data_IF_946239421548
#
_entry.id   IF_946239421548
#
_cell.length_a   1.000
_cell.length_b   1.000
_cell.length_c   1.000
_cell.angle_alpha   90.00
_cell.angle_beta   90.00
_cell.angle_gamma   90.00
#
_symmetry.space_group_name_H-M   'P 1'
#
loop_
_entity.id
_entity.type
_entity.pdbx_description
1 polymer ?
#
# COMPACT_ATOMS: atom_id res chain seq x y z
N UNK A 1 10.05 -26.19 20.46
CA UNK A 1 8.39 -25.40 20.10
C UNK A 1 7.67 -25.83 19.75
N UNK A 2 8.02 -27.16 18.35
CA UNK A 2 6.42 -28.44 18.11
C UNK A 2 6.06 -29.23 19.20
N UNK A 3 7.41 -29.51 20.01
CA UNK A 3 7.06 -30.60 21.17
C UNK A 3 5.76 -29.88 22.03
N UNK A 4 6.15 -28.60 22.43
CA UNK A 4 4.93 -27.82 23.73
C UNK A 4 3.66 -27.21 22.22
N UNK A 5 3.60 -26.99 21.04
CA UNK A 5 2.59 -26.83 20.50
C UNK A 5 2.43 -27.45 18.75
N UNK A 6 1.93 -28.59 19.05
CA UNK A 6 1.90 -29.21 17.52
C UNK A 6 0.72 -28.15 16.48
N UNK A 7 1.55 -28.53 15.09
CA UNK A 7 1.01 -27.36 14.72
C UNK A 7 1.42 -26.18 14.14
N UNK A 8 2.43 -25.63 15.22
CA UNK A 8 2.83 -24.35 14.90
C UNK A 8 3.79 -24.31 13.13
N UNK A 9 3.69 -23.32 12.72
CA UNK A 9 4.44 -22.65 11.70
C UNK A 9 5.63 -22.49 11.32
N UNK A 10 5.88 -22.23 12.96
CA UNK A 10 7.19 -22.01 13.00
C UNK A 10 8.63 -22.99 12.77
N UNK A 11 9.46 -22.81 11.58
CA UNK A 11 10.14 -23.89 11.32
C UNK A 11 11.24 -24.68 12.41
N UNK A 12 11.22 -25.57 12.56
CA UNK A 12 12.18 -26.73 13.33
C UNK A 12 13.52 -26.19 12.71
N UNK A 13 14.70 -25.17 13.43
CA UNK A 13 15.61 -24.86 13.27
C UNK A 13 16.72 -26.33 13.50
N UNK A 14 16.21 -27.32 14.62
CA UNK A 14 16.53 -28.94 14.64
C UNK A 14 15.87 -29.67 14.86
N UNK A 15 15.06 -29.99 13.76
CA UNK A 15 14.07 -31.28 14.13
C UNK A 15 14.94 -32.69 14.69
N UNK A 16 14.40 -33.20 15.61
CA UNK A 16 15.04 -34.31 15.82
C UNK A 16 16.26 -34.06 16.77
N UNK A 17 16.71 -32.89 16.77
CA UNK A 17 18.11 -32.70 17.21
C UNK A 17 19.29 -32.49 16.21
N UNK A 18 18.97 -32.54 14.70
CA UNK A 18 19.89 -32.66 13.53
C UNK A 18 19.18 -30.98 12.85
N UNK A 19 20.42 -30.30 12.33
CA UNK A 19 20.41 -29.34 11.61
C UNK A 19 19.70 -29.10 10.52
N UNK A 20 18.48 -28.82 10.51
CA UNK A 20 17.64 -28.33 9.08
C UNK A 20 18.63 -27.29 7.90
N UNK A 21 19.41 -26.91 8.14
CA UNK A 21 20.32 -26.21 7.36
C UNK A 21 21.51 -26.91 7.55
N UNK A 22 21.87 -27.39 6.27
CA UNK A 22 23.18 -28.06 6.19
C UNK A 22 24.46 -27.64 5.81
N UNK A 23 24.35 -26.19 5.51
CA UNK A 23 25.57 -25.28 4.97
C UNK A 23 25.65 -24.32 5.71
N UNK A 24 25.40 -24.17 6.82
CA UNK A 24 25.90 -23.53 7.75
C UNK A 24 26.71 -24.65 9.13
N UNK A 25 27.80 -24.34 9.01
CA UNK A 25 28.73 -24.98 9.78
C UNK A 25 28.68 -26.49 9.28
N UNK A 26 28.43 -26.96 8.27
CA UNK A 26 28.50 -28.26 7.76
C UNK A 26 26.88 -28.84 8.07
N UNK A 27 26.25 -28.14 8.81
CA UNK A 27 24.93 -28.78 9.57
C UNK A 27 25.36 -29.76 10.80
N UNK A 28 26.55 -29.31 11.44
CA UNK A 28 26.85 -29.32 12.95
C UNK A 28 26.25 -28.74 13.74
N UNK A 29 25.15 -29.63 14.56
CA UNK A 29 23.87 -28.91 15.63
C UNK A 29 24.70 -28.56 16.43
N UNK A 30 25.59 -28.87 17.05
CA UNK A 30 26.16 -28.33 18.51
C UNK A 30 26.95 -26.93 18.04
N UNK A 31 27.84 -27.21 17.30
CA UNK A 31 28.50 -26.09 16.55
C UNK A 31 27.56 -25.01 16.42
N UNK A 32 26.46 -25.09 15.59
CA UNK A 32 25.20 -24.22 15.32
C UNK A 32 24.47 -23.33 16.64
N UNK A 33 24.36 -24.23 18.00
CA UNK A 33 23.75 -23.67 18.88
C UNK A 33 24.71 -23.25 20.09
N UNK A 34 26.01 -23.67 19.78
CA UNK A 34 27.27 -23.10 19.99
C UNK A 34 27.60 -21.32 19.89
N UNK A 35 27.53 -21.47 18.75
CA UNK A 35 27.64 -20.34 17.79
C UNK A 35 26.57 -19.40 18.33
N UNK A 36 25.50 -19.50 18.43
CA UNK A 36 24.16 -18.73 18.73
C UNK A 36 24.47 -18.37 20.40
N UNK A 37 24.76 -19.03 20.97
CA UNK A 37 25.31 -19.15 22.53
C UNK A 37 26.32 -18.04 23.11
N UNK A 38 27.32 -18.30 21.85
CA UNK A 38 28.55 -17.41 21.80
C UNK A 38 28.51 -15.76 21.42
N UNK A 39 27.83 -15.94 20.22
CA UNK A 39 27.04 -14.31 19.91
C UNK A 39 26.51 -14.01 21.44
N UNK A 40 25.28 -14.78 21.66
CA UNK A 40 24.47 -14.05 22.84
C UNK A 40 25.09 -13.81 23.77
N UNK A 41 26.07 -14.73 24.26
CA UNK A 41 27.17 -13.79 25.89
C UNK A 41 27.89 -12.44 25.05
N UNK A 42 28.80 -12.83 24.29
CA UNK A 42 30.03 -11.56 23.91
C UNK A 42 29.68 -11.28 22.60
N UNK A 43 29.12 -11.36 21.86
CA UNK A 43 28.31 -10.54 20.64
C UNK A 43 28.15 -9.12 20.45
N UNK A 44 29.22 -8.54 19.39
CA UNK A 44 29.22 -6.71 19.49
C UNK A 44 28.85 -6.45 18.05
N UNK A 45 28.21 -5.80 17.85
CA UNK A 45 27.65 -5.50 15.94
C UNK A 45 26.87 -6.19 15.63
N UNK A 46 26.06 -6.30 14.29
CA UNK A 46 25.12 -7.14 13.79
C UNK A 46 25.89 -8.34 13.22
N UNK A 47 25.54 -9.73 12.90
CA UNK A 47 26.30 -10.60 12.73
C UNK A 47 26.07 -10.74 11.22
N UNK A 48 27.44 -10.97 10.31
CA UNK A 48 27.37 -11.19 9.19
C UNK A 48 26.17 -11.77 8.32
N UNK A 49 25.50 -10.90 7.33
CA UNK A 49 24.10 -11.37 6.87
C UNK A 49 23.37 -10.46 7.19
N UNK A 50 22.87 -10.06 8.67
CA UNK A 50 22.16 -8.93 8.99
C UNK A 50 21.88 -8.11 7.95
N UNK A 51 20.83 -7.71 7.34
CA UNK A 51 20.35 -6.62 6.27
C UNK A 51 20.77 -5.33 7.18
N UNK A 52 21.69 -4.83 6.11
CA UNK A 52 21.87 -3.43 6.33
C UNK A 52 20.11 -2.74 6.21
N UNK A 53 19.92 -2.19 7.53
CA UNK A 53 18.62 -1.46 7.54
C UNK A 53 18.59 -0.21 6.76
N UNK A 54 18.70 -0.21 5.06
CA UNK A 54 18.90 1.15 4.15
C UNK A 54 17.33 1.02 4.07
N UNK A 55 17.32 1.63 4.45
CA UNK A 55 15.53 2.26 3.52
C UNK A 55 16.14 2.05 1.89
N UNK A 56 15.38 1.29 1.01
CA UNK A 56 15.47 1.63 -0.03
C UNK A 56 15.28 -0.40 -0.41
N UNK A 57 16.21 -1.14 0.04
CA UNK A 57 16.00 -2.21 -0.42
C UNK A 57 14.79 -3.06 -0.35
N UNK A 58 13.69 -2.66 0.14
CA UNK A 58 12.02 -3.13 -0.37
C UNK A 58 11.42 -2.39 -1.20
N UNK A 59 11.88 -1.65 -2.08
CA UNK A 59 10.89 -0.43 -2.76
C UNK A 59 10.57 -1.59 -3.37
N UNK A 60 9.03 -1.20 -3.56
CA UNK A 60 8.01 -1.85 -4.88
C UNK A 60 8.12 -0.87 -5.90
N UNK A 61 8.62 -1.57 -7.34
CA UNK A 61 8.54 -1.18 -8.52
C UNK A 61 7.39 -1.77 -9.28
N UNK A 62 6.42 -0.83 -9.40
CA UNK A 62 5.94 -0.61 -10.77
C UNK A 62 6.50 -1.25 -11.95
N UNK A 63 6.67 -2.36 -12.37
CA UNK A 63 7.09 -2.42 -13.74
C UNK A 63 6.29 -2.75 -15.02
N UNK A 64 5.36 -3.42 -14.60
CA UNK A 64 4.40 -3.85 -16.08
C UNK A 64 3.29 -3.89 -15.82
N UNK A 65 2.51 -3.75 -14.79
CA UNK A 65 1.07 -3.75 -13.97
C UNK A 65 1.12 -2.87 -12.83
N UNK A 66 -0.12 -2.38 -11.98
CA UNK A 66 -0.06 -1.82 -11.15
C UNK A 66 0.22 -2.84 -9.76
N UNK A 67 1.01 -2.19 -8.84
CA UNK A 67 0.67 -2.58 -7.28
C UNK A 67 -0.21 -2.16 -6.74
N UNK A 68 -1.02 -3.01 -5.61
CA UNK A 68 -2.03 -2.33 -4.66
C UNK A 68 -0.82 -2.66 -3.57
N UNK A 69 -0.35 -2.20 -2.77
CA UNK A 69 -0.01 -2.44 -1.28
C UNK A 69 -1.03 -1.11 0.18
N UNK A 70 -1.50 -2.44 0.59
CA UNK A 70 -2.23 -1.84 1.94
C UNK A 70 -0.90 -1.69 3.23
N UNK A 71 -0.71 -0.23 3.59
CA UNK A 71 -0.07 -0.15 4.40
C UNK A 71 -0.09 1.02 5.55
N UNK A 72 0.49 1.61 6.69
CA UNK A 72 0.13 3.03 7.26
C UNK A 72 1.20 3.98 6.88
N UNK A 73 0.67 4.70 6.27
CA UNK A 73 0.84 6.22 5.77
C UNK A 73 0.55 7.10 6.31
N UNK A 74 1.68 8.09 6.30
CA UNK A 74 1.23 9.52 6.99
C UNK A 74 0.66 10.55 6.50
N UNK A 75 -0.68 11.43 7.01
CA UNK A 75 -1.50 11.86 6.28
C UNK A 75 -2.18 10.47 5.70
N UNK A 76 -2.60 9.44 5.93
CA UNK A 76 -3.73 8.87 5.43
C UNK A 76 -4.05 8.10 6.43
N UNK A 77 -3.40 7.65 7.15
CA UNK A 77 -3.87 6.67 8.12
C UNK A 77 -3.33 4.85 8.45
N UNK A 78 -4.14 4.03 8.63
CA UNK A 78 -3.97 2.94 9.35
C UNK A 78 -4.36 2.13 7.76
N UNK A 79 -5.76 2.47 7.28
CA UNK A 79 -6.47 1.72 6.28
C UNK A 79 -6.12 2.25 4.83
N UNK A 80 -4.73 2.94 5.09
CA UNK A 80 -4.01 3.10 3.72
C UNK A 80 -3.98 1.92 2.39
N UNK A 81 -4.26 2.34 1.16
CA UNK A 81 -4.02 1.63 0.31
C UNK A 81 -3.66 2.47 -0.64
N UNK A 82 -2.24 1.82 -1.36
CA UNK A 82 -1.51 2.24 -2.06
C UNK A 82 -1.77 1.67 -3.13
N UNK A 83 -1.78 2.37 -4.55
CA UNK A 83 -1.81 2.01 -6.06
C UNK A 83 -0.74 2.60 -6.62
N UNK A 84 0.63 1.31 -7.18
CA UNK A 84 1.47 1.86 -7.93
C UNK A 84 1.37 1.59 -9.32
N UNK A 85 1.42 2.91 -10.16
CA UNK A 85 0.93 2.87 -11.35
C UNK A 85 2.55 2.65 -12.31
N UNK A 86 2.73 1.60 -13.62
CA UNK A 86 3.91 1.73 -14.11
C UNK A 86 4.29 2.81 -14.53
N UNK A 87 3.53 3.98 -14.83
CA UNK A 87 3.24 5.13 -15.95
C UNK A 87 4.36 6.34 -14.56
N UNK A 88 4.26 5.65 -13.24
CA UNK A 88 5.42 6.82 -12.11
C UNK A 88 4.17 7.51 -11.83
N UNK A 89 3.01 7.21 -11.97
CA UNK A 89 2.28 7.67 -11.05
C UNK A 89 1.45 7.42 -10.27
N UNK A 90 1.05 7.64 -9.13
CA UNK A 90 0.64 6.23 -7.84
C UNK A 90 -0.31 7.37 -6.71
N UNK A 91 -0.98 6.19 -6.12
CA UNK A 91 -2.41 7.18 -5.43
C UNK A 91 -2.19 6.49 -4.30
N UNK A 92 -2.77 7.27 -3.06
CA UNK A 92 -2.97 6.35 -1.74
C UNK A 92 -4.21 6.88 -1.14
N UNK A 93 -5.15 6.09 -1.30
CA UNK A 93 -6.38 5.60 -0.68
C UNK A 93 -6.58 5.74 0.64
N UNK A 94 -7.58 6.30 1.38
CA UNK A 94 -7.91 6.05 2.61
C UNK A 94 -9.56 5.41 2.60
N UNK A 95 -8.71 3.87 3.29
CA UNK A 95 -9.92 3.18 3.13
C UNK A 95 -11.46 3.24 4.40
N UNK A 96 -10.77 4.33 5.17
CA UNK A 96 -11.22 4.42 6.65
C UNK A 96 -12.47 5.58 6.39
N UNK A 97 -12.06 6.52 5.37
CA UNK A 97 -12.67 7.45 4.77
C UNK A 97 -13.66 7.56 3.32
N UNK A 98 -13.09 6.55 2.89
CA UNK A 98 -13.59 6.55 1.28
C UNK A 98 -13.01 7.30 0.46
N UNK A 99 -12.22 7.66 0.66
CA UNK A 99 -11.52 8.94 -0.02
C UNK A 99 -10.09 8.53 -1.17
N UNK A 100 -9.56 9.25 -1.92
CA UNK A 100 -8.51 9.50 -2.12
C UNK A 100 -7.62 10.43 -1.05
N UNK A 101 -6.75 10.27 -0.89
CA UNK A 101 -5.46 11.05 0.09
C UNK A 101 -4.69 11.70 -0.46
N UNK A 102 -3.85 11.09 -1.09
CA UNK A 102 -2.70 11.44 -2.01
C UNK A 102 -2.37 10.72 -2.92
N UNK A 103 -1.55 11.93 -3.64
CA UNK A 103 -1.02 11.80 -5.25
C UNK A 103 0.00 11.90 -5.53
N UNK A 104 1.21 11.09 -6.24
CA UNK A 104 2.46 11.38 -6.37
C UNK A 104 3.23 11.27 -7.60
N UNK A 105 4.12 11.88 -8.31
CA UNK A 105 5.12 11.08 -9.17
C UNK A 105 5.89 10.54 -8.47
N UNK A 106 7.26 9.77 -9.75
CA UNK A 106 8.70 9.41 -9.28
C UNK A 106 8.24 7.53 -8.84
N UNK A 107 9.18 7.55 -7.48
CA UNK A 107 9.20 6.52 -6.74
C UNK A 107 7.64 6.18 -5.88
N UNK A 108 7.29 5.15 -6.24
CA UNK A 108 6.61 4.48 -5.02
C UNK A 108 6.45 4.18 -3.85
N UNK A 109 6.97 3.63 -3.46
CA UNK A 109 7.20 2.99 -1.85
C UNK A 109 7.57 2.09 -1.46
N UNK A 110 8.35 2.57 -0.77
CA UNK A 110 9.27 0.82 0.34
C UNK A 110 8.82 0.50 1.45
N UNK A 111 8.53 -1.23 1.53
CA UNK A 111 7.64 -1.71 2.44
C UNK A 111 8.44 -1.80 3.31
N UNK A 112 10.04 -1.91 3.62
CA UNK A 112 10.63 -2.08 4.69
C UNK A 112 10.11 -1.93 6.07
N UNK A 113 10.20 -0.71 6.22
CA UNK A 113 9.24 -0.33 7.59
C UNK A 113 8.26 -1.35 7.83
N UNK A 114 7.30 -1.24 7.02
CA UNK A 114 5.78 -2.36 7.17
C UNK A 114 6.23 -3.81 7.38
N UNK A 115 7.34 -4.41 6.93
CA UNK A 115 7.53 -5.95 6.58
C UNK A 115 8.62 -6.13 7.64
N UNK A 116 9.44 -5.35 8.18
CA UNK A 116 10.34 -5.82 8.83
C UNK A 116 10.41 -5.25 10.19
N UNK A 117 9.70 -3.81 10.41
CA UNK A 117 9.68 -3.66 11.86
C UNK A 117 8.70 -3.80 12.29
N UNK A 118 8.96 -4.23 13.63
CA UNK A 118 7.41 -4.24 14.21
C UNK A 118 7.04 -2.65 14.94
N UNK A 119 7.66 -1.60 15.03
CA UNK A 119 7.27 -0.57 15.24
C UNK A 119 7.58 0.49 14.03
N UNK A 120 6.67 -0.05 13.40
CA UNK A 120 6.50 0.28 11.39
C UNK A 120 6.25 1.82 11.65
N UNK A 121 6.83 3.38 11.57
CA UNK A 121 6.35 4.32 11.26
C UNK A 121 5.46 4.93 9.90
N UNK A 122 4.65 5.73 10.01
CA UNK A 122 3.71 5.96 9.04
C UNK A 122 4.98 6.79 7.86
N UNK A 123 4.63 5.46 6.99
CA UNK A 123 5.55 5.89 6.00
C UNK A 123 5.03 7.16 4.77
N UNK A 124 6.04 7.84 4.23
CA UNK A 124 5.83 8.31 3.40
C UNK A 124 5.72 8.30 1.89
N UNK A 125 5.49 9.04 0.49
CA UNK A 125 5.42 9.22 -0.42
C UNK A 125 6.79 8.99 -1.25
N UNK A 126 8.04 7.83 -1.70
CA UNK A 126 9.23 8.33 -2.12
C UNK A 126 9.34 9.18 -3.03
N UNK A 127 8.11 9.42 -3.30
CA UNK A 127 8.53 10.52 -4.94
C UNK A 127 7.87 11.74 -4.02
N UNK A 128 8.49 12.87 -5.08
CA UNK A 128 8.57 14.47 -4.20
C UNK A 128 7.77 14.79 -4.47
N UNK A 129 6.77 14.99 -5.89
CA UNK A 129 5.66 15.51 -6.51
C UNK A 129 4.69 14.95 -5.82
N UNK A 130 4.04 15.18 -4.24
CA UNK A 130 2.86 15.29 -3.42
C UNK A 130 2.14 15.88 -3.96
N UNK A 131 0.74 15.65 -4.39
CA UNK A 131 -0.45 16.45 -3.72
C UNK A 131 -1.48 16.05 -2.91
N UNK A 132 -2.07 16.53 -2.06
CA UNK A 132 -3.13 15.84 -1.24
C UNK A 132 -4.40 16.62 -1.42
N UNK A 133 -5.09 15.66 -1.04
CA UNK A 133 -6.76 16.05 -1.46
C UNK A 133 -7.05 16.60 0.11
N UNK A 134 -8.04 17.19 0.26
CA UNK A 134 -8.23 18.35 1.54
C UNK A 134 -8.97 17.08 2.33
N UNK A 135 -8.83 17.03 3.92
CA UNK A 135 -9.34 16.14 4.69
C UNK A 135 -10.48 15.66 4.60
N UNK A 136 -10.91 14.71 5.32
CA UNK A 136 -12.19 14.17 5.27
C UNK A 136 -13.52 15.35 5.73
N UNK A 137 -14.66 15.52 4.99
CA UNK A 137 -15.36 16.62 5.00
C UNK A 137 -16.31 16.13 5.66
N UNK A 138 -17.01 16.78 6.44
CA UNK A 138 -17.74 16.49 7.64
C UNK A 138 -19.23 16.01 6.85
N UNK A 139 -19.54 16.65 5.58
CA UNK A 139 -20.78 16.51 4.46
C UNK A 139 -20.87 15.32 4.25
N UNK A 140 -19.88 14.25 3.82
CA UNK A 140 -19.90 13.02 3.17
C UNK A 140 -20.81 12.14 3.18
N UNK A 141 -21.72 12.39 3.96
CA UNK A 141 -22.74 11.78 4.44
C UNK A 141 -21.95 10.27 5.50
N UNK A 142 -23.01 8.71 5.72
CA UNK A 142 -21.58 7.77 6.19
C UNK A 142 -21.49 7.34 5.12
N UNK A 143 -20.03 6.80 4.58
CA UNK A 143 -19.73 6.45 3.71
C UNK A 143 -19.38 5.27 4.50
N UNK A 144 -19.31 3.60 3.57
CA UNK A 144 -18.79 2.81 3.86
C UNK A 144 -17.70 2.05 3.22
N UNK A 145 -17.21 1.51 3.15
CA UNK A 145 -15.55 0.84 2.38
C UNK A 145 -16.32 -0.36 2.03
N UNK A 146 -16.40 -0.71 0.57
CA UNK A 146 -17.14 -2.14 0.75
C UNK A 146 -15.75 -2.82 -0.71
N UNK A 147 -14.54 -2.48 -0.31
CA UNK A 147 -13.54 -3.00 -0.84
C UNK A 147 -13.01 -2.52 -2.36
N UNK A 148 -12.45 -3.36 -2.77
CA UNK A 148 -11.97 -2.88 -4.38
C UNK A 148 -11.91 -4.32 -5.18
N UNK A 149 -12.14 -4.05 -6.52
CA UNK A 149 -12.18 -4.99 -7.67
C UNK A 149 -10.71 -4.84 -8.35
N UNK A 150 -9.96 -5.62 -8.55
CA UNK A 150 -9.19 -5.54 -9.99
C UNK A 150 -9.62 -6.25 -11.02
N UNK A 151 -8.96 -5.53 -12.22
CA UNK A 151 -9.52 -5.86 -13.64
C UNK A 151 -8.35 -6.69 -14.08
N UNK A 152 -8.45 -6.95 -15.16
CA UNK A 152 -7.41 -8.14 -15.83
C UNK A 152 -6.15 -7.26 -15.97
N UNK A 153 -5.96 -6.12 -16.23
CA UNK A 153 -4.69 -5.12 -15.65
C UNK A 153 -4.27 -4.79 -14.30
N UNK A 154 -4.84 -5.21 -13.50
CA UNK A 154 -4.29 -5.31 -12.06
C UNK A 154 -4.77 -3.69 -11.54
N UNK A 155 -5.86 -2.88 -12.62
CA UNK A 155 -6.21 -1.49 -11.83
C UNK A 155 -7.39 -1.62 -10.77
N UNK A 156 -7.27 -0.96 -9.90
CA UNK A 156 -8.26 -1.20 -8.48
C UNK A 156 -9.75 -0.15 -8.76
N UNK A 157 -10.48 -0.88 -9.32
CA UNK A 157 -11.73 -0.09 -8.52
C UNK A 157 -12.13 -0.24 -7.72
N UNK A 158 -12.11 0.97 -6.50
CA UNK A 158 -12.53 1.46 -5.20
C UNK A 158 -13.91 1.43 -5.26
N UNK A 159 -14.65 0.57 -4.39
CA UNK A 159 -16.01 0.44 -4.28
C UNK A 159 -16.36 1.17 -3.09
N UNK A 160 -17.48 1.94 -2.34
CA UNK A 160 -17.77 2.46 -1.10
C UNK A 160 -19.25 2.49 -1.44
N UNK A 161 -19.86 2.66 -0.12
CA UNK A 161 -21.43 3.52 -0.55
C UNK A 161 -21.68 4.68 0.06
N UNK A 162 -22.61 5.52 -0.09
CA UNK A 162 -22.77 6.66 0.54
C UNK A 162 -24.69 6.69 0.72
N UNK A 163 -24.37 6.82 2.40
CA UNK A 163 -25.98 6.25 2.58
C UNK A 163 -26.51 5.11 2.31
N UNK A 164 -25.99 4.06 2.18
CA UNK A 164 -26.01 2.61 1.58
C UNK A 164 -25.91 2.89 -0.24
N UNK A 165 -26.19 4.18 -1.32
CA UNK A 165 -26.13 4.32 -2.19
C UNK A 165 -24.91 3.67 -2.87
N UNK A 166 -24.75 2.16 -3.55
CA UNK A 166 -23.46 2.19 -3.96
C UNK A 166 -22.87 2.74 -5.23
N UNK A 167 -21.63 2.86 -4.97
CA UNK A 167 -20.66 4.06 -5.74
C UNK A 167 -19.05 3.31 -6.02
N UNK A 168 -18.77 3.61 -7.08
CA UNK A 168 -17.67 3.05 -8.10
C UNK A 168 -16.90 3.91 -7.85
N UNK A 169 -14.89 3.53 -7.78
CA UNK A 169 -14.55 5.15 -8.03
C UNK A 169 -13.27 4.28 -8.81
N UNK A 170 -12.35 5.01 -9.83
CA UNK A 170 -11.63 4.18 -10.24
C UNK A 170 -10.39 5.40 -10.82
N UNK A 171 -9.04 4.95 -10.66
CA UNK A 171 -8.04 6.30 -10.67
C UNK A 171 -6.86 4.98 -11.84
N UNK A 172 -6.60 5.77 -12.84
CA UNK A 172 -5.64 5.40 -13.84
C UNK A 172 -4.87 6.22 -14.29
N UNK A 173 -3.59 5.98 -14.71
CA UNK A 173 -3.01 7.17 -15.48
C UNK A 173 -3.32 7.43 -16.71
N UNK A 174 -3.46 8.67 -16.96
CA UNK A 174 -4.04 9.88 -18.41
C UNK A 174 -2.55 10.20 -19.33
N UNK A 175 -3.19 9.71 -20.48
CA UNK A 175 -2.22 11.14 -21.55
C UNK A 175 -1.29 12.43 -20.81
N UNK A 176 -0.11 12.30 -21.04
CA UNK A 176 0.94 13.33 -20.41
C UNK A 176 1.22 13.75 -19.10
N UNK A 177 1.35 12.11 -18.65
CA UNK A 177 1.68 12.10 -17.48
C UNK A 177 0.48 12.77 -16.26
N UNK A 178 -0.64 12.73 -16.52
CA UNK A 178 -2.03 12.90 -15.49
C UNK A 178 -2.61 11.80 -15.53
N UNK A 179 -3.57 12.45 -14.25
CA UNK A 179 -4.39 11.04 -13.85
C UNK A 179 -5.38 11.47 -14.15
N UNK A 180 -6.13 10.57 -14.40
CA UNK A 180 -8.04 10.02 -14.62
C UNK A 180 -8.79 9.39 -13.37
N UNK A 181 -9.61 9.64 -13.06
CA UNK A 181 -10.15 9.78 -12.08
C UNK A 181 -11.97 9.51 -12.45
N UNK A 182 -12.28 8.67 -12.22
CA UNK A 182 -13.65 8.19 -12.75
C UNK A 182 -14.81 8.09 -11.55
N UNK A 183 -15.90 8.70 -11.09
CA UNK A 183 -16.81 8.46 -10.46
C UNK A 183 -18.54 7.56 -10.94
N UNK A 184 -18.95 6.34 -10.24
CA UNK A 184 -20.71 6.32 -10.87
C UNK A 184 -20.98 5.63 -10.14
N UNK A 185 -22.07 5.83 -10.03
CA UNK A 185 -23.15 5.52 -8.87
C UNK A 185 -24.50 5.56 -8.92
N UNK A 186 -26.12 5.68 -9.06
CA UNK A 186 -27.21 5.52 -9.54
C UNK A 186 -27.61 6.67 -9.15
N UNK A 187 -28.14 7.56 -9.84
CA UNK A 187 -28.00 8.76 -9.95
C UNK A 187 -29.63 9.32 -9.63
N UNK A 188 -30.45 8.30 -9.47
CA UNK A 188 -32.00 8.29 -9.00
C UNK A 188 -31.95 8.48 -7.11
N UNK A 189 -31.39 7.17 -7.11
CA UNK A 189 -31.02 6.92 -5.51
C UNK A 189 -29.83 8.03 -4.93
N UNK A 190 -29.33 8.66 -5.90
CA UNK A 190 -28.13 9.61 -4.96
C UNK A 190 -28.11 10.71 -5.97
N UNK A 191 -28.46 11.75 -5.40
CA UNK A 191 -29.14 13.37 -6.87
C UNK A 191 -27.42 13.79 -6.90
N UNK A 192 -26.61 13.56 -5.81
CA UNK A 192 -25.35 14.66 -6.31
C UNK A 192 -24.18 13.62 -5.37
N UNK A 193 -23.07 13.46 -5.54
CA UNK A 193 -21.65 13.12 -5.27
C UNK A 193 -20.86 14.20 -5.64
N UNK A 194 -20.40 15.10 -4.68
CA UNK A 194 -19.92 16.35 -5.31
C UNK A 194 -18.41 15.64 -5.04
N UNK A 195 -17.51 15.23 -6.00
CA UNK A 195 -16.12 15.21 -6.07
C UNK A 195 -15.21 16.21 -4.76
N UNK A 196 -14.38 15.92 -4.26
CA UNK A 196 -12.86 16.59 -3.62
C UNK A 196 -11.57 16.51 -4.52
N UNK A 197 -10.96 17.56 -4.75
CA UNK A 197 -10.19 17.78 -5.57
C UNK A 197 -8.58 17.94 -4.70
N UNK A 198 -7.22 17.35 -5.30
CA UNK A 198 -6.20 17.71 -4.93
C UNK A 198 -5.42 18.98 -4.64
N UNK A 199 -4.91 19.57 -4.33
CA UNK A 199 -4.49 20.84 -3.74
C UNK A 199 -3.42 21.23 -4.86
N UNK A 200 -2.97 21.69 -5.91
CA UNK A 200 -2.34 22.30 -6.64
C UNK A 200 -1.89 21.26 -8.09
N UNK A 201 -3.30 20.77 -7.95
CA UNK A 201 -2.84 19.92 -9.68
C UNK A 201 -3.81 20.86 -10.25
N UNK A 202 -3.80 20.88 -11.65
CA UNK A 202 -4.96 21.53 -12.44
C UNK A 202 -6.14 20.50 -12.30
N UNK A 203 -7.43 20.95 -12.40
CA UNK A 203 -8.52 19.40 -12.97
C UNK A 203 -9.23 20.81 -13.78
N UNK A 204 -9.22 18.94 -15.07
CA UNK A 204 -10.60 19.09 -15.94
C UNK A 204 -11.62 18.04 -15.99
N UNK A 205 -12.83 18.52 -15.53
CA UNK A 205 -13.85 17.92 -16.00
C UNK A 205 -13.93 17.34 -17.74
N UNK A 206 -14.02 16.19 -17.68
CA UNK A 206 -14.45 15.89 -19.13
C UNK A 206 -15.55 15.68 -19.64
N UNK A 207 -15.49 15.45 -20.98
CA UNK A 207 -16.96 15.39 -21.97
C UNK A 207 -17.86 14.27 -21.47
N UNK A 208 -17.15 13.20 -20.74
CA UNK A 208 -17.43 11.73 -20.29
C UNK A 208 -18.08 11.76 -19.04
N UNK A 209 -18.34 12.65 -18.42
CA UNK A 209 -19.37 12.93 -17.12
C UNK A 209 -20.74 13.76 -17.64
N UNK A 210 -21.46 12.80 -16.94
CA UNK A 210 -22.82 12.58 -17.15
C UNK A 210 -23.46 12.65 -15.75
N UNK A 211 -25.51 12.57 -15.97
CA UNK A 211 -25.74 12.49 -14.50
C UNK A 211 -25.38 10.85 -14.18
N UNK A 212 -24.97 10.75 -12.72
CA UNK A 212 -24.13 9.08 -12.38
C UNK A 212 -23.10 8.59 -12.31
N UNK A 213 -22.28 9.65 -13.36
CA UNK A 213 -21.02 9.47 -13.61
C UNK A 213 -19.99 10.60 -14.32
N UNK A 214 -18.86 10.66 -13.06
CA UNK A 214 -18.40 12.06 -13.09
C UNK A 214 -16.85 11.64 -13.36
N UNK A 215 -15.86 12.27 -14.45
CA UNK A 215 -14.65 12.18 -14.73
C UNK A 215 -13.82 13.23 -14.80
N UNK A 216 -12.97 12.91 -14.10
CA UNK A 216 -12.04 14.38 -14.04
C UNK A 216 -10.36 13.65 -14.57
N UNK A 217 -9.65 14.79 -15.22
CA UNK A 217 -8.46 14.31 -15.75
C UNK A 217 -7.31 15.67 -14.60
N UNK A 218 -6.48 15.10 -13.99
CA UNK A 218 -5.01 15.91 -12.89
C UNK A 218 -4.01 15.75 -14.04
N UNK A 219 -3.64 17.14 -14.08
CA UNK A 219 -2.50 17.09 -14.53
C UNK A 219 -1.42 18.10 -13.63
N UNK A 220 -0.17 17.71 -13.41
CA UNK A 220 0.50 18.88 -12.49
C UNK A 220 1.31 20.12 -13.31
N UNK A 221 1.30 20.87 -12.61
CA UNK A 221 1.64 22.51 -13.28
C UNK A 221 3.07 22.07 -13.96
#
# INVERSE_FOLDING_TARGET
PAAYRPGTLMPSFWPEGKAANREILGGDTDRQIASILAFARDGKGLPEGFPTTAAREFELIPRSRPIVQRTFMAEVGTHAILVGFPAGIHLAYDGRDCRPALVWKGRFFDAYGTWFSRFAPFEKPLGETVAAWPGPAEANGARQFEGYRLDAGGVPTFLFSVGGVPVAERFEPSENGGLRRSLTWNPEALRSLPPSHPTGLTVRETTASAPGKSEFIYTWP
#
